data_IF_122436463936
#
_entry.id   IF_122436463936
#
_cell.length_a   1.000
_cell.length_b   1.000
_cell.length_c   1.000
_cell.angle_alpha   90.00
_cell.angle_beta   90.00
_cell.angle_gamma   90.00
#
_symmetry.space_group_name_H-M   'P 1'
#
loop_
_entity.id
_entity.type
_entity.pdbx_description
1 polymer ?
#
# COMPACT_ATOMS: atom_id res chain seq x y z
N UNK A 1 5.19 3.55 -27.16
CA UNK A 1 6.44 3.67 -26.04
C UNK A 1 6.83 4.76 -27.15
N UNK A 2 7.45 6.04 -26.80
CA UNK A 2 8.04 7.15 -26.65
C UNK A 2 9.24 7.08 -26.17
N UNK A 3 9.95 8.26 -26.31
CA UNK A 3 10.94 8.45 -25.59
C UNK A 3 11.09 8.90 -24.31
N UNK A 4 9.73 9.62 -24.09
CA UNK A 4 9.41 9.82 -23.08
C UNK A 4 8.60 9.22 -21.70
N UNK A 5 8.65 7.63 -22.29
CA UNK A 5 7.85 6.77 -22.06
C UNK A 5 9.10 5.85 -20.80
N UNK A 6 8.86 5.71 -19.60
CA UNK A 6 9.67 4.83 -18.51
C UNK A 6 8.28 4.11 -17.84
N UNK A 7 9.14 3.22 -17.06
CA UNK A 7 8.73 2.46 -15.65
C UNK A 7 8.49 2.89 -14.32
N UNK A 8 7.33 2.72 -13.92
CA UNK A 8 7.50 3.18 -12.47
C UNK A 8 6.80 1.91 -11.95
N UNK A 9 6.97 1.45 -10.95
CA UNK A 9 6.79 0.54 -9.74
C UNK A 9 6.23 0.71 -8.21
N UNK A 10 5.38 0.66 -8.15
CA UNK A 10 4.20 0.91 -6.86
C UNK A 10 4.22 -0.38 -5.89
N UNK A 11 4.90 -0.05 -4.60
CA UNK A 11 3.89 -1.27 -3.67
C UNK A 11 3.39 -1.05 -2.60
N UNK A 12 2.12 -1.25 -2.75
CA UNK A 12 0.79 -1.37 -1.43
C UNK A 12 1.16 -2.06 -0.55
N UNK A 13 1.13 -2.20 0.47
CA UNK A 13 0.92 -3.19 1.24
C UNK A 13 0.59 -3.14 3.13
N UNK A 14 0.19 -3.85 4.16
CA UNK A 14 -0.58 -4.01 5.04
C UNK A 14 0.94 -3.35 6.04
N UNK A 15 0.83 -2.65 6.78
CA UNK A 15 1.81 -2.09 8.17
C UNK A 15 1.99 -2.88 9.46
N UNK A 16 0.99 -3.80 9.68
CA UNK A 16 0.21 -4.88 10.53
C UNK A 16 0.56 -6.24 9.94
N UNK A 17 0.24 -6.74 8.93
CA UNK A 17 1.00 -8.25 8.72
C UNK A 17 1.94 -8.36 7.67
N UNK A 18 1.93 -7.11 6.79
CA UNK A 18 3.35 -6.78 6.09
C UNK A 18 2.93 -7.29 4.72
N UNK A 19 1.45 -8.08 4.45
CA UNK A 19 0.69 -8.70 3.29
C UNK A 19 0.99 -7.40 1.66
N UNK A 20 1.41 -7.62 0.60
CA UNK A 20 1.28 -6.84 -0.22
C UNK A 20 0.31 -7.41 -1.52
N UNK A 21 -0.21 -6.56 -2.05
CA UNK A 21 -1.10 -7.12 -3.46
C UNK A 21 0.02 -7.53 -4.67
N UNK A 22 0.80 -7.44 -4.50
CA UNK A 22 2.19 -7.63 -5.42
C UNK A 22 2.49 -6.22 -5.98
N UNK A 23 3.93 -6.07 -7.09
CA UNK A 23 4.42 -4.63 -7.21
C UNK A 23 3.71 -4.31 -8.84
N UNK A 24 3.02 -3.11 -8.67
CA UNK A 24 1.58 -2.20 -9.47
C UNK A 24 2.96 -1.80 -10.73
N UNK A 25 3.28 -2.38 -11.58
CA UNK A 25 4.10 -1.21 -13.10
C UNK A 25 2.91 -0.88 -13.86
N UNK A 26 3.14 0.99 -13.77
CA UNK A 26 3.01 1.61 -15.11
C UNK A 26 3.82 2.04 -15.78
N UNK A 27 3.41 2.75 -16.58
CA UNK A 27 3.96 3.83 -17.79
C UNK A 27 4.03 5.14 -17.50
N UNK A 28 4.85 5.55 -17.20
CA UNK A 28 5.03 7.61 -16.97
C UNK A 28 6.13 7.79 -18.12
N UNK A 29 5.09 8.84 -18.39
CA UNK A 29 5.67 9.40 -19.70
C UNK A 29 6.22 11.12 -18.99
N UNK A 30 6.27 11.33 -17.35
CA UNK A 30 6.50 12.99 -17.17
C UNK A 30 6.33 12.31 -15.68
N UNK A 31 7.34 13.20 -14.84
CA UNK A 31 7.60 13.66 -13.29
C UNK A 31 6.61 14.27 -12.99
N UNK A 32 5.92 14.43 -12.22
CA UNK A 32 5.22 15.87 -11.83
C UNK A 32 5.27 15.79 -10.55
N UNK A 33 6.19 16.79 -9.99
CA UNK A 33 6.53 17.67 -9.01
C UNK A 33 6.02 18.33 -8.20
N UNK A 34 5.54 18.16 -6.79
CA UNK A 34 5.25 19.74 -6.47
C UNK A 34 5.68 20.16 -5.13
N UNK A 35 5.68 21.45 -5.32
CA UNK A 35 6.24 22.03 -4.34
C UNK A 35 5.56 22.49 -2.70
N UNK A 36 6.22 21.85 -1.60
CA UNK A 36 5.41 22.17 -0.67
C UNK A 36 4.84 23.52 -0.15
N UNK A 37 3.73 23.30 0.62
CA UNK A 37 2.89 24.43 0.71
C UNK A 37 3.64 25.59 1.57
N UNK A 38 5.08 24.49 2.59
CA UNK A 38 5.41 25.41 3.29
C UNK A 38 6.27 26.71 2.62
N UNK A 39 6.84 27.82 3.57
CA UNK A 39 7.71 29.29 2.79
C UNK A 39 8.71 29.06 2.73
N UNK A 40 9.34 27.84 1.99
CA UNK A 40 10.65 28.25 1.95
C UNK A 40 11.03 29.30 0.76
N UNK A 41 11.99 29.77 0.33
CA UNK A 41 12.37 30.74 -0.71
C UNK A 41 13.15 29.70 -1.54
N UNK A 42 13.48 28.46 -1.54
CA UNK A 42 13.84 27.55 -2.59
C UNK A 42 13.87 25.51 -1.93
N UNK A 43 13.86 25.23 -3.07
CA UNK A 43 13.92 23.55 -2.85
C UNK A 43 15.18 22.94 -3.94
N UNK A 44 15.97 22.65 -3.41
CA UNK A 44 16.62 21.41 -4.69
C UNK A 44 15.97 20.05 -5.34
N UNK A 45 16.18 20.13 -6.58
CA UNK A 45 15.52 18.84 -7.35
C UNK A 45 15.37 17.37 -6.48
N UNK A 46 16.55 17.06 -5.64
CA UNK A 46 16.82 16.08 -5.03
C UNK A 46 15.81 16.15 -3.82
N UNK A 47 15.47 16.95 -3.29
CA UNK A 47 14.34 17.28 -1.88
C UNK A 47 12.98 16.73 -2.58
N UNK A 48 13.19 17.27 -3.59
CA UNK A 48 11.44 16.75 -4.64
C UNK A 48 11.57 15.74 -4.66
N UNK A 49 12.46 14.64 -5.17
CA UNK A 49 12.29 13.33 -5.91
C UNK A 49 12.21 12.70 -4.37
N UNK A 50 13.10 12.60 -3.30
CA UNK A 50 12.88 12.56 -1.74
C UNK A 50 11.40 12.01 -1.37
N UNK A 51 10.86 13.59 -1.59
CA UNK A 51 9.55 13.46 -1.51
C UNK A 51 8.75 12.36 -2.52
N UNK A 52 8.67 12.03 -3.47
CA UNK A 52 8.19 11.75 -4.47
C UNK A 52 8.53 10.23 -4.13
N UNK A 53 9.48 9.61 -3.72
CA UNK A 53 10.17 8.56 -3.13
C UNK A 53 9.16 7.73 -1.62
N UNK A 54 9.31 9.23 -0.93
CA UNK A 54 8.68 8.73 0.55
C UNK A 54 7.41 8.17 0.60
N UNK A 55 7.46 7.54 1.92
CA UNK A 55 6.30 6.12 2.08
C UNK A 55 4.85 7.18 2.22
N UNK A 56 4.05 7.17 1.70
CA UNK A 56 2.72 7.60 1.76
C UNK A 56 1.84 6.60 2.58
N UNK A 57 1.36 7.50 3.77
CA UNK A 57 0.30 6.25 4.83
C UNK A 57 -1.08 6.87 4.45
N UNK A 58 -1.90 5.58 4.20
CA UNK A 58 -2.98 5.44 3.61
C UNK A 58 -3.82 4.44 5.45
N UNK A 59 -4.36 5.38 5.84
CA UNK A 59 -5.84 4.57 7.10
C UNK A 59 -6.41 4.68 6.51
N UNK A 60 -6.99 3.53 8.09
CA UNK A 60 -8.71 3.00 7.40
C UNK A 60 -8.98 2.46 6.45
N UNK A 61 -7.83 1.74 6.06
CA UNK A 61 -8.36 0.93 4.65
C UNK A 61 -8.37 -0.89 5.22
N UNK A 62 -9.19 -1.56 4.31
CA UNK A 62 -9.11 -3.11 4.91
C UNK A 62 -7.94 -3.34 3.94
N UNK A 63 -7.51 -4.62 4.55
CA UNK A 63 -6.91 -5.69 4.40
C UNK A 63 -6.93 -7.01 4.91
N UNK A 64 -7.05 -7.52 3.60
CA UNK A 64 -7.59 -8.91 3.31
C UNK A 64 -7.14 -10.16 4.28
N UNK A 65 -6.13 -10.44 4.73
CA UNK A 65 -5.42 -10.82 5.69
C UNK A 65 -5.90 -10.64 7.06
N UNK A 66 -5.66 -9.47 7.53
CA UNK A 66 -6.15 -8.95 8.33
C UNK A 66 -7.47 -9.26 8.97
N UNK A 67 -8.30 -9.10 8.06
CA UNK A 67 -9.90 -9.60 7.90
C UNK A 67 -9.94 -10.95 8.10
N UNK A 68 -8.89 -11.61 7.38
CA UNK A 68 -9.15 -13.52 8.00
C UNK A 68 -8.58 -13.57 9.17
N UNK A 69 -7.55 -12.82 9.48
CA UNK A 69 -6.92 -13.08 11.16
C UNK A 69 -8.70 -12.98 11.97
N UNK A 70 -8.74 -11.76 11.75
CA UNK A 70 -10.16 -11.47 12.77
C UNK A 70 -11.28 -12.33 12.62
N UNK A 71 -11.52 -12.69 11.42
CA UNK A 71 -12.30 -14.01 11.58
C UNK A 71 -12.33 -15.29 12.18
N UNK A 72 -11.12 -15.53 11.94
CA UNK A 72 -10.37 -16.89 13.00
C UNK A 72 -10.62 -16.81 14.09
N UNK A 73 -10.41 -15.24 14.72
CA UNK A 73 -10.08 -15.45 16.05
C UNK A 73 -11.40 -15.41 16.54
N UNK A 74 -12.97 -15.00 15.77
CA UNK A 74 -14.21 -14.68 16.08
C UNK A 74 -14.93 -16.24 16.31
N UNK A 75 -14.30 -16.84 15.06
CA UNK A 75 -14.52 -18.18 14.68
C UNK A 75 -13.60 -19.26 15.92
N UNK A 76 -12.72 -19.13 16.82
CA UNK A 76 -12.19 -20.05 18.15
C UNK A 76 -13.07 -19.42 18.83
N UNK A 77 -13.14 -18.14 19.27
CA UNK A 77 -14.57 -17.87 20.30
C UNK A 77 -15.83 -18.48 20.06
N UNK A 78 -16.54 -18.50 19.17
CA UNK A 78 -17.30 -19.42 18.80
C UNK A 78 -17.66 -20.79 19.36
N UNK A 79 -16.58 -21.53 19.12
CA UNK A 79 -16.24 -22.83 18.77
C UNK A 79 -16.08 -23.10 20.48
N UNK A 80 -15.38 -22.29 21.29
CA UNK A 80 -15.11 -22.48 22.60
C UNK A 80 -15.87 -22.41 23.37
N UNK A 81 -17.19 -21.22 23.17
CA UNK A 81 -18.96 -20.72 23.62
C UNK A 81 -19.16 -22.22 23.73
N UNK A 82 -19.54 -22.78 22.31
CA UNK A 82 -20.27 -23.71 21.85
C UNK A 82 -19.72 -25.03 22.89
N UNK A 83 -18.92 -25.10 23.48
CA UNK A 83 -18.08 -26.33 24.20
C UNK A 83 -18.72 -26.24 25.58
N UNK A 84 -18.69 -25.26 26.01
CA UNK A 84 -19.28 -24.73 27.78
C UNK A 84 -20.68 -25.37 28.12
N UNK A 85 -21.46 -25.04 27.19
CA UNK A 85 -22.98 -25.52 27.35
C UNK A 85 -23.19 -27.10 27.28
N UNK A 86 -22.82 -28.33 28.35
CA UNK A 86 -23.59 -29.22 29.04
C UNK A 86 -24.46 -29.94 27.93
N UNK A 87 -23.87 -30.73 27.08
CA UNK A 87 -24.22 -32.33 26.93
C UNK A 87 -26.00 -32.40 26.15
N UNK A 88 -25.85 -31.60 25.26
CA UNK A 88 -26.94 -31.93 24.29
C UNK A 88 -26.97 -31.84 23.02
N UNK A 89 -26.56 -33.24 22.18
CA UNK A 89 -26.24 -33.06 21.27
C UNK A 89 -26.75 -32.74 19.70
N UNK A 90 -26.81 -31.31 19.56
CA UNK A 90 -27.55 -30.55 18.88
C UNK A 90 -26.88 -29.70 18.02
N UNK A 91 -25.48 -29.44 17.99
CA UNK A 91 -24.51 -28.50 17.65
C UNK A 91 -23.07 -29.42 16.65
N UNK A 92 -22.79 -30.45 16.96
CA UNK A 92 -21.81 -31.54 16.17
C UNK A 92 -21.78 -30.86 14.77
N UNK A 93 -22.96 -30.89 14.01
CA UNK A 93 -22.88 -30.47 12.74
C UNK A 93 -22.42 -28.79 12.41
N UNK A 94 -22.95 -28.31 13.50
CA UNK A 94 -22.35 -26.33 13.48
C UNK A 94 -20.70 -26.59 14.19
N UNK A 95 -20.63 -27.72 15.15
CA UNK A 95 -18.75 -27.69 15.27
C UNK A 95 -17.91 -28.14 13.86
N UNK A 96 -18.81 -29.22 13.32
CA UNK A 96 -17.94 -29.39 11.89
C UNK A 96 -17.93 -28.24 10.79
N UNK A 97 -18.89 -27.45 10.76
CA UNK A 97 -19.25 -26.25 9.75
C UNK A 97 -18.09 -25.23 10.23
N UNK A 98 -18.27 -24.87 11.18
CA UNK A 98 -17.36 -24.16 12.09
C UNK A 98 -15.52 -24.81 11.93
N UNK A 99 -15.13 -25.27 12.28
CA UNK A 99 -14.16 -26.23 12.22
C UNK A 99 -13.80 -26.33 10.30
N UNK A 100 -14.35 -26.55 9.71
CA UNK A 100 -14.37 -26.50 8.11
C UNK A 100 -14.10 -25.36 7.84
N UNK A 101 -15.04 -24.45 8.32
CA UNK A 101 -14.81 -23.21 7.54
C UNK A 101 -12.85 -22.23 8.17
N UNK A 102 -12.75 -22.89 9.35
CA UNK A 102 -11.41 -22.54 9.95
C UNK A 102 -10.69 -23.04 9.25
N UNK A 103 -10.19 -23.97 9.05
CA UNK A 103 -9.35 -25.29 7.96
C UNK A 103 -9.35 -24.29 6.98
N UNK A 104 -10.39 -23.78 6.12
CA UNK A 104 -10.24 -22.97 4.46
C UNK A 104 -9.62 -21.90 5.04
N UNK A 105 -9.50 -21.42 5.72
CA UNK A 105 -9.13 -19.69 6.26
C UNK A 105 -7.47 -19.82 6.71
N UNK A 106 -7.05 -20.87 7.11
CA UNK A 106 -5.77 -21.36 8.12
C UNK A 106 -4.87 -22.40 6.62
N UNK A 107 -5.59 -22.42 5.64
CA UNK A 107 -5.28 -22.61 3.99
C UNK A 107 -4.98 -21.97 3.63
N UNK A 108 -5.93 -20.59 3.72
CA UNK A 108 -5.55 -19.31 3.10
C UNK A 108 -4.68 -18.14 3.37
N UNK A 109 -4.65 -18.26 4.60
CA UNK A 109 -3.88 -17.75 5.59
C UNK A 109 -2.29 -18.35 5.34
N UNK A 110 -2.31 -19.49 5.00
CA UNK A 110 -0.91 -20.09 4.73
C UNK A 110 -0.49 -19.94 3.39
N UNK A 111 -1.09 -19.02 2.66
CA UNK A 111 -0.65 -18.36 1.08
C UNK A 111 -0.02 -16.94 1.68
N UNK A 112 1.08 -16.66 1.02
CA UNK A 112 1.47 -15.40 0.22
C UNK A 112 0.98 -14.43 0.20
N UNK A 113 -0.44 -14.23 -0.60
CA UNK A 113 -0.76 -13.06 -1.18
C UNK A 113 -2.36 -14.02 -0.98
N UNK A 114 -3.49 -13.06 -0.52
CA UNK A 114 -4.49 -13.47 -0.50
C UNK A 114 -5.46 -13.19 -1.73
N UNK A 115 -5.90 -13.76 -2.41
CA UNK A 115 -7.04 -13.03 -3.39
C UNK A 115 -8.27 -13.05 -2.99
N UNK A 116 -8.44 -11.69 -3.46
CA UNK A 116 -9.52 -10.64 -3.29
C UNK A 116 -11.15 -11.83 -3.33
N UNK A 117 -10.78 -12.64 -4.46
CA UNK A 117 -12.49 -13.26 -4.83
C UNK A 117 -12.35 -14.81 -3.43
N UNK A 118 -11.13 -15.22 -3.18
CA UNK A 118 -11.25 -15.99 -1.89
C UNK A 118 -11.67 -15.33 -0.70
N UNK A 119 -11.24 -14.21 -0.24
CA UNK A 119 -11.63 -13.64 0.72
C UNK A 119 -12.99 -13.10 1.17
N UNK A 120 -14.01 -12.61 -0.53
CA UNK A 120 -15.18 -12.79 -0.30
C UNK A 120 -15.99 -13.50 -0.16
N UNK A 121 -15.50 -14.64 -0.10
CA UNK A 121 -15.84 -16.01 0.08
C UNK A 121 -15.82 -16.66 1.59
N UNK A 122 -14.69 -16.47 2.19
CA UNK A 122 -14.11 -16.46 3.50
C UNK A 122 -14.74 -15.29 4.44
N UNK A 123 -15.06 -14.12 4.09
CA UNK A 123 -15.35 -13.03 4.90
C UNK A 123 -16.33 -12.86 5.00
N UNK A 124 -17.20 -12.02 6.64
CA UNK A 124 -18.64 -11.40 6.95
C UNK A 124 -18.47 -10.02 6.09
N UNK A 125 -19.43 -9.75 5.67
CA UNK A 125 -19.20 -8.03 5.36
C UNK A 125 -19.23 -7.20 6.48
N UNK A 126 -19.67 -7.13 7.63
CA UNK A 126 -20.64 -6.86 8.73
C UNK A 126 -18.79 -6.85 9.60
N UNK A 127 -17.80 -7.54 9.33
CA UNK A 127 -16.64 -7.38 10.02
C UNK A 127 -15.95 -6.78 9.89
N UNK A 128 -15.19 -5.72 9.77
CA UNK A 128 -14.73 -4.50 8.93
C UNK A 128 -13.40 -4.33 9.89
N UNK A 129 -12.08 -5.08 9.40
CA UNK A 129 -10.74 -5.14 9.90
C UNK A 129 -10.52 -3.68 9.37
N UNK A 130 -10.46 -2.79 9.70
CA UNK A 130 -9.38 -1.61 8.65
C UNK A 130 -8.27 -1.75 10.00
N UNK A 131 -6.86 -1.18 8.76
CA UNK A 131 -5.81 -1.45 8.92
C UNK A 131 -5.39 -0.38 8.26
N UNK A 132 -3.94 0.02 8.34
CA UNK A 132 -2.67 0.94 7.92
C UNK A 132 -2.04 0.57 6.50
N UNK A 133 -1.92 1.30 5.93
CA UNK A 133 -0.90 0.43 4.08
C UNK A 133 -0.19 1.81 3.97
N UNK A 134 0.99 0.81 3.89
CA UNK A 134 1.83 2.45 2.84
C UNK A 134 2.13 1.68 1.73
N UNK A 135 1.86 3.00 1.19
CA UNK A 135 2.34 3.24 -0.37
C UNK A 135 3.22 3.98 -0.60
N UNK A 136 4.57 2.93 -1.69
CA UNK A 136 5.62 3.94 -1.93
C UNK A 136 6.39 3.64 -3.71
N UNK A 137 6.65 4.65 -4.61
CA UNK A 137 6.66 4.56 -5.80
C UNK A 137 8.51 4.63 -6.34
N UNK A 138 8.61 4.07 -6.87
CA UNK A 138 9.89 4.03 -7.76
C UNK A 138 10.15 3.59 -9.17
N UNK A 139 11.14 4.94 -9.87
CA UNK A 139 10.99 3.90 -11.16
C UNK A 139 11.75 2.45 -11.60
N UNK A 140 10.79 1.61 -12.18
CA UNK A 140 11.49 0.12 -12.53
C UNK A 140 12.34 0.79 -13.70
N UNK A 141 11.99 1.29 -14.82
CA UNK A 141 12.73 1.74 -15.64
C UNK A 141 12.67 3.17 -15.93
N UNK A 142 13.80 4.03 -15.92
CA UNK A 142 13.59 5.58 -16.23
C UNK A 142 13.37 5.93 -17.79
N UNK A 143 12.71 6.91 -17.86
CA UNK A 143 12.47 6.92 -19.74
C UNK A 143 14.18 7.55 -20.18
N UNK A 144 14.23 7.53 -21.68
CA UNK A 144 15.59 7.96 -22.36
C UNK A 144 15.69 9.12 -21.86
N UNK A 145 14.26 9.81 -21.81
CA UNK A 145 14.32 11.35 -21.99
C UNK A 145 13.04 12.31 -20.78
N UNK A 146 13.89 12.35 -19.72
CA UNK A 146 12.78 12.35 -18.34
C UNK A 146 12.57 13.23 -18.26
N UNK A 147 11.34 13.66 -18.45
CA UNK A 147 10.69 15.18 -18.33
C UNK A 147 10.09 15.33 -16.75
N UNK A 148 10.03 16.84 -16.30
CA UNK A 148 10.23 16.84 -15.12
C UNK A 148 9.01 17.81 -15.30
N UNK A 149 7.92 17.79 -14.81
CA UNK A 149 6.92 19.18 -14.15
C UNK A 149 7.00 19.49 -12.97
N UNK A 150 7.46 20.93 -12.66
CA UNK A 150 7.49 21.39 -11.35
C UNK A 150 5.69 21.97 -11.43
N UNK A 151 4.56 21.07 -10.15
CA UNK A 151 3.64 21.88 -9.62
C UNK A 151 3.65 23.25 -8.52
N UNK A 152 3.75 23.82 -9.46
CA UNK A 152 3.71 25.57 -8.91
C UNK A 152 2.26 26.04 -8.40
N UNK A 153 1.41 25.13 -8.50
CA UNK A 153 -0.03 25.86 -7.97
C UNK A 153 0.16 25.16 -6.78
N UNK A 154 -0.69 25.33 -5.99
CA UNK A 154 -0.55 25.25 -4.50
C UNK A 154 -1.86 25.54 -3.67
N UNK A 155 -2.37 24.40 -2.98
CA UNK A 155 -3.11 25.17 -2.07
C UNK A 155 -2.79 25.74 -0.92
N UNK A 156 -3.25 27.31 -0.94
CA UNK A 156 -3.32 27.90 0.41
C UNK A 156 -4.99 27.36 1.75
N UNK A 157 -3.70 27.08 2.77
CA UNK A 157 -4.85 26.65 3.73
C UNK A 157 -5.59 27.17 4.86
N UNK A 158 -4.81 28.48 4.88
CA UNK A 158 -5.47 29.63 4.91
C UNK A 158 -5.74 30.89 4.68
N UNK A 159 -5.94 31.11 3.04
CA UNK A 159 -6.31 31.87 2.63
C UNK A 159 -7.65 31.01 1.59
N UNK A 160 -7.55 29.71 1.50
CA UNK A 160 -8.45 28.67 0.84
C UNK A 160 -8.52 28.90 -0.76
N UNK A 161 -7.31 29.59 -1.32
CA UNK A 161 -6.89 29.92 -2.58
C UNK A 161 -6.02 29.07 -3.53
N UNK A 162 -6.35 29.26 -4.38
CA UNK A 162 -5.00 28.29 -5.41
C UNK A 162 -3.63 29.59 -5.31
N UNK A 163 -2.44 29.45 -4.99
CA UNK A 163 -1.32 30.30 -5.35
C UNK A 163 -0.17 29.52 -6.55
N UNK A 164 0.48 30.42 -6.61
CA UNK A 164 1.82 30.09 -7.39
C UNK A 164 3.23 30.66 -6.10
N UNK A 165 3.49 28.84 -6.03
CA UNK A 165 5.11 29.01 -5.59
C UNK A 165 5.97 29.81 -6.21
N UNK A 166 6.68 30.49 -6.35
CA UNK A 166 7.62 31.39 -6.69
C UNK A 166 9.11 30.45 -6.28
N UNK A 167 9.07 29.78 -5.19
CA UNK A 167 10.21 29.56 -4.23
C UNK A 167 11.26 28.51 -5.62
N UNK A 168 12.75 28.98 -5.98
CA UNK A 168 13.68 28.97 -6.78
C UNK A 168 13.27 27.35 -6.52
N UNK A 169 13.74 26.56 -7.66
CA UNK A 169 13.68 25.05 -7.81
C UNK A 169 15.63 25.06 -8.42
N UNK A 170 16.38 24.59 -7.46
CA UNK A 170 17.87 23.87 -7.50
C UNK A 170 17.99 22.83 -8.45
N UNK A 171 18.44 22.69 -9.40
CA UNK A 171 18.56 21.85 -10.17
C UNK A 171 20.16 21.35 -10.64
N UNK A 172 20.99 20.18 -10.87
CA UNK A 172 22.31 19.91 -10.91
C UNK A 172 22.04 19.87 -12.32
N UNK A 173 23.40 19.97 -13.38
CA UNK A 173 23.79 19.69 -14.84
C UNK A 173 23.78 18.35 -14.92
N UNK A 174 24.12 17.56 -13.77
CA UNK A 174 24.02 15.73 -14.29
C UNK A 174 22.95 15.78 -13.10
N UNK A 175 21.77 14.82 -12.94
CA UNK A 175 21.08 14.52 -12.04
C UNK A 175 21.41 12.95 -12.45
N UNK A 176 21.90 12.31 -10.65
CA UNK A 176 22.07 10.58 -10.95
C UNK A 176 20.64 10.17 -10.30
N UNK A 177 19.61 9.52 -10.57
CA UNK A 177 18.52 8.41 -10.73
C UNK A 177 18.90 7.53 -9.91
N UNK A 178 19.99 7.09 -9.33
CA UNK A 178 20.62 5.92 -8.89
C UNK A 178 19.31 5.48 -7.57
N UNK A 179 19.27 6.67 -6.76
CA UNK A 179 18.60 6.35 -5.45
C UNK A 179 16.97 6.24 -5.68
N UNK A 180 16.81 6.72 -7.08
CA UNK A 180 14.99 6.65 -7.50
C UNK A 180 14.66 5.56 -8.43
N UNK A 181 15.71 4.45 -8.61
CA UNK A 181 15.21 3.54 -9.07
C UNK A 181 14.99 2.02 -8.81
N UNK A 182 14.41 1.12 -8.32
CA UNK A 182 14.14 -0.42 -8.18
C UNK A 182 14.17 -1.09 -8.80
N UNK A 183 14.99 -2.17 -8.96
CA UNK A 183 15.12 -3.02 -9.89
C UNK A 183 14.17 -4.32 -9.22
N UNK A 184 13.63 -5.19 -9.75
CA UNK A 184 12.64 -6.29 -9.08
C UNK A 184 13.41 -7.11 -7.83
N UNK A 185 14.46 -7.33 -7.62
CA UNK A 185 15.17 -7.93 -6.91
C UNK A 185 15.85 -7.01 -5.89
N UNK A 186 15.35 -5.44 -5.75
CA UNK A 186 15.49 -4.45 -4.94
C UNK A 186 14.73 -4.14 -4.01
N UNK A 187 13.01 -5.13 -4.05
CA UNK A 187 11.80 -5.21 -3.66
C UNK A 187 11.40 -5.35 -2.67
N UNK A 188 11.45 -5.18 -1.32
CA UNK A 188 11.12 -6.10 -0.35
C UNK A 188 9.34 -6.24 -0.83
N UNK A 189 9.03 -7.52 -0.50
CA UNK A 189 7.58 -7.57 -0.65
C UNK A 189 6.89 -7.52 0.87
N UNK A 190 7.24 -7.53 2.16
CA UNK A 190 7.25 -7.21 3.11
C UNK A 190 7.09 -5.59 3.69
N UNK A 191 5.46 -5.56 3.29
CA UNK A 191 5.75 -4.12 3.64
C UNK A 191 5.49 -3.11 5.89
N UNK A 192 6.14 -3.88 6.14
CA UNK A 192 6.49 -3.64 7.54
C UNK A 192 8.21 -3.25 7.57
N UNK A 193 8.82 -3.69 5.99
CA UNK A 193 10.12 -3.16 6.23
C UNK A 193 10.30 -2.51 5.00
N UNK A 194 11.69 -1.67 4.86
CA UNK A 194 11.90 -0.77 3.78
C UNK A 194 12.04 -1.53 2.31
N UNK A 195 11.38 -0.21 1.61
CA UNK A 195 11.22 -0.65 -0.06
C UNK A 195 12.42 -1.62 -0.34
N UNK A 196 13.61 -0.85 -0.39
CA UNK A 196 15.08 -1.54 -0.41
C UNK A 196 15.93 -1.23 0.63
#
# INVERSE_FOLDING_TARGET
MTPVDGLQCERIGCTICGEVGGIRYSVISGLGLSLPSTYNQSYSLYELLDSWVEEEIIDGVECNRCGLIEMKIKLLEQIESCKDESGASTNEKLLNLLNDRLTMIDDELSKPIINDETYAKLHVKNLVKKSRKIKQIYFSRPPPLLCIHINRSVFDLRSYTVRKNNAQVEFPLHLDLSKYVAGPNDINLDARLSFR
#
